data_IF_501531759886
#
_entry.id   IF_501531759886
#
_cell.length_a   1.000
_cell.length_b   1.000
_cell.length_c   1.000
_cell.angle_alpha   90.00
_cell.angle_beta   90.00
_cell.angle_gamma   90.00
#
_symmetry.space_group_name_H-M   'P 1'
#
loop_
_entity.id
_entity.type
_entity.pdbx_description
1 polymer ?
#
# COMPACT_ATOMS: atom_id res chain seq x y z
N UNK A 1 16.24 -9.60 -27.78
CA UNK A 1 15.60 -10.24 -26.73
C UNK A 1 14.53 -9.87 -26.26
N UNK A 2 14.91 -8.86 -25.95
CA UNK A 2 13.86 -8.15 -25.04
C UNK A 2 12.63 -7.42 -25.53
N UNK A 3 13.02 -6.97 -26.94
CA UNK A 3 12.21 -6.32 -28.28
C UNK A 3 11.53 -7.61 -28.17
N UNK A 4 11.50 -8.40 -28.59
CA UNK A 4 10.60 -10.12 -29.17
C UNK A 4 9.53 -10.38 -28.33
N UNK A 5 10.28 -10.18 -27.23
CA UNK A 5 9.29 -11.19 -25.85
C UNK A 5 8.11 -10.10 -25.82
N UNK A 6 8.58 -8.59 -25.73
CA UNK A 6 7.65 -6.88 -25.72
C UNK A 6 6.69 -7.39 -26.28
N UNK A 7 6.99 -7.24 -27.54
CA UNK A 7 5.98 -7.57 -29.22
C UNK A 7 5.02 -8.65 -29.26
N UNK A 8 5.49 -9.97 -29.10
CA UNK A 8 5.06 -10.75 -28.75
C UNK A 8 3.74 -10.45 -27.78
N UNK A 9 4.48 -10.25 -26.40
CA UNK A 9 3.28 -9.86 -25.31
C UNK A 9 1.84 -9.01 -25.46
N UNK A 10 2.39 -7.86 -26.11
CA UNK A 10 1.50 -6.54 -26.75
C UNK A 10 0.34 -7.42 -27.46
N UNK A 11 1.43 -8.04 -28.85
CA UNK A 11 0.29 -8.37 -30.09
C UNK A 11 -0.99 -9.52 -29.38
N UNK A 12 -0.42 -9.89 -28.16
CA UNK A 12 -1.44 -11.17 -27.66
C UNK A 12 -2.28 -10.33 -27.31
N UNK A 13 -1.96 -9.30 -26.62
CA UNK A 13 -2.76 -8.64 -25.04
C UNK A 13 -3.75 -7.61 -25.38
N UNK A 14 -3.17 -6.82 -26.82
CA UNK A 14 -3.95 -5.54 -26.92
C UNK A 14 -5.22 -5.78 -27.72
N UNK A 15 -6.04 -4.77 -28.04
CA UNK A 15 -7.09 -4.77 -28.93
C UNK A 15 -8.12 -6.10 -29.00
N UNK A 16 -8.50 -6.85 -28.09
CA UNK A 16 -9.53 -7.85 -27.39
C UNK A 16 -10.32 -7.52 -26.61
N UNK A 17 -11.07 -6.40 -27.24
CA UNK A 17 -12.17 -6.37 -26.56
C UNK A 17 -13.12 -7.56 -26.23
N UNK A 18 -13.84 -8.01 -27.35
CA UNK A 18 -14.18 -9.11 -27.33
C UNK A 18 -13.55 -10.41 -26.42
N UNK A 19 -12.53 -10.48 -26.09
CA UNK A 19 -11.51 -11.22 -25.81
C UNK A 19 -11.92 -11.19 -23.95
N UNK A 20 -12.28 -10.54 -23.34
CA UNK A 20 -12.20 -10.03 -22.02
C UNK A 20 -13.58 -11.03 -21.46
N UNK A 21 -14.19 -11.79 -22.74
CA UNK A 21 -15.60 -12.76 -22.34
C UNK A 21 -15.54 -13.55 -23.04
N UNK A 22 -14.02 -14.10 -23.49
CA UNK A 22 -14.35 -15.20 -24.25
C UNK A 22 -12.87 -16.31 -23.69
N UNK A 23 -13.33 -17.22 -23.32
CA UNK A 23 -12.38 -18.43 -22.05
C UNK A 23 -11.51 -18.41 -22.98
N UNK A 24 -11.44 -19.06 -24.29
CA UNK A 24 -10.15 -19.47 -25.09
C UNK A 24 -9.25 -18.54 -25.35
N UNK A 25 -9.59 -16.79 -25.90
CA UNK A 25 -8.66 -16.00 -25.63
C UNK A 25 -7.58 -15.86 -24.32
N UNK A 26 -8.58 -15.51 -23.01
CA UNK A 26 -8.50 -15.35 -21.66
C UNK A 26 -7.62 -16.46 -21.45
N UNK A 27 -7.54 -17.77 -21.45
CA UNK A 27 -6.21 -18.76 -21.53
C UNK A 27 -5.62 -18.33 -21.89
N UNK A 28 -5.31 -17.79 -23.07
CA UNK A 28 -4.17 -17.70 -24.33
C UNK A 28 -3.22 -16.50 -23.19
N UNK A 29 -4.10 -15.62 -23.02
CA UNK A 29 -3.45 -14.51 -22.58
C UNK A 29 -3.03 -14.96 -21.10
N UNK A 30 -3.67 -15.52 -19.77
CA UNK A 30 -2.97 -16.06 -18.99
C UNK A 30 -2.11 -16.85 -18.88
N UNK A 31 -1.52 -17.54 -20.01
CA UNK A 31 -0.13 -18.33 -20.48
C UNK A 31 0.74 -17.37 -20.75
N UNK A 32 0.79 -16.09 -20.83
CA UNK A 32 1.98 -15.21 -21.58
C UNK A 32 2.00 -15.26 -20.40
N UNK A 33 3.97 -14.98 -20.22
CA UNK A 33 4.49 -14.58 -19.11
C UNK A 33 5.12 -12.64 -19.50
N UNK A 34 4.58 -11.50 -18.55
CA UNK A 34 4.53 -10.32 -19.09
C UNK A 34 6.12 -10.20 -18.59
N UNK A 35 6.44 -9.45 -19.30
CA UNK A 35 7.71 -8.98 -19.74
C UNK A 35 7.98 -7.63 -18.10
N UNK A 36 9.18 -8.12 -17.27
CA UNK A 36 9.33 -7.22 -15.84
C UNK A 36 9.88 -5.75 -16.85
N UNK A 37 9.88 -5.70 -18.02
CA UNK A 37 9.92 -3.91 -18.85
C UNK A 37 8.91 -3.32 -18.71
N UNK A 38 7.66 -4.00 -19.05
CA UNK A 38 6.08 -3.97 -18.92
C UNK A 38 5.59 -3.67 -17.67
N UNK A 39 6.16 -4.27 -16.31
CA UNK A 39 5.73 -3.99 -15.38
C UNK A 39 6.88 -3.02 -14.51
N UNK A 40 7.59 -1.99 -15.09
CA UNK A 40 8.27 -0.91 -14.90
C UNK A 40 9.39 -1.25 -13.51
N UNK A 41 10.30 -2.01 -13.97
CA UNK A 41 11.09 -2.96 -12.66
C UNK A 41 10.39 -3.00 -11.47
N UNK A 42 9.46 -3.22 -11.64
CA UNK A 42 8.18 -3.61 -10.31
C UNK A 42 7.87 -4.68 -9.91
N UNK A 43 7.98 -5.83 -10.96
CA UNK A 43 7.80 -7.06 -11.38
C UNK A 43 7.65 -7.99 -10.27
N UNK A 44 8.36 -8.07 -9.46
CA UNK A 44 8.30 -8.76 -7.93
C UNK A 44 7.27 -8.33 -7.09
N UNK A 45 6.89 -6.61 -7.14
CA UNK A 45 5.90 -6.07 -5.86
C UNK A 45 4.77 -6.45 -7.11
N UNK A 46 4.54 -6.39 -8.07
CA UNK A 46 3.54 -6.99 -8.70
C UNK A 46 2.31 -8.20 -8.53
N UNK A 47 3.65 -8.96 -8.83
CA UNK A 47 3.20 -10.85 -8.75
C UNK A 47 2.96 -10.77 -7.42
N UNK A 48 4.21 -10.34 -6.27
CA UNK A 48 3.21 -10.52 -5.10
C UNK A 48 2.10 -10.07 -4.84
N UNK A 49 2.13 -9.42 -4.93
CA UNK A 49 0.86 -8.49 -4.44
C UNK A 49 -0.19 -9.13 -4.78
N UNK A 50 -0.23 -9.65 -6.17
CA UNK A 50 -1.78 -10.35 -7.02
C UNK A 50 -1.68 -12.28 -6.50
N UNK A 51 -0.45 -12.87 -6.18
CA UNK A 51 -0.58 -13.71 -5.95
C UNK A 51 -0.91 -13.74 -4.20
N UNK A 52 -1.24 -12.72 -3.68
CA UNK A 52 -1.38 -12.83 -2.10
C UNK A 52 -2.51 -13.15 -2.29
N UNK A 53 -3.02 -12.21 -3.25
CA UNK A 53 -4.86 -11.59 -3.30
C UNK A 53 -5.55 -13.08 -3.75
N UNK A 54 -5.18 -14.15 -4.46
CA UNK A 54 -5.29 -15.03 -4.85
C UNK A 54 -5.34 -15.69 -4.07
N UNK A 55 -4.28 -16.19 -3.33
CA UNK A 55 -4.27 -17.09 -2.09
C UNK A 55 -5.67 -16.54 -1.06
N UNK A 56 -5.75 -15.30 -0.82
CA UNK A 56 -6.71 -14.81 0.06
C UNK A 56 -8.27 -15.23 -0.43
N UNK A 57 -8.32 -15.38 -1.89
CA UNK A 57 -9.41 -15.41 -2.53
C UNK A 57 -9.92 -16.79 -2.31
N UNK A 58 -8.75 -17.49 -2.31
CA UNK A 58 -8.63 -18.96 -2.36
C UNK A 58 -9.35 -19.56 -0.71
N UNK A 59 -8.57 -19.16 -0.17
CA UNK A 59 -8.59 -19.62 1.32
C UNK A 59 -10.00 -18.95 1.93
N UNK A 60 -10.80 -18.03 1.15
CA UNK A 60 -12.23 -17.22 1.60
C UNK A 60 -12.47 -18.40 1.32
N UNK A 61 -13.01 -18.66 -0.25
CA UNK A 61 -14.05 -19.33 -0.66
C UNK A 61 -14.08 -21.18 0.22
N UNK A 62 -13.43 -21.25 0.59
CA UNK A 62 -13.24 -22.36 1.40
C UNK A 62 -14.02 -22.29 2.70
N UNK A 63 -14.07 -20.92 3.30
CA UNK A 63 -14.86 -20.66 4.82
C UNK A 63 -14.02 -19.20 4.51
N UNK A 64 -15.57 -18.53 4.77
CA UNK A 64 -15.92 -17.55 4.65
C UNK A 64 -15.07 -16.55 6.20
N UNK A 65 -14.49 -15.93 6.45
CA UNK A 65 -14.12 -15.02 7.90
C UNK A 65 -14.92 -14.89 8.41
N UNK A 66 -15.56 -13.99 7.57
CA UNK A 66 -16.57 -12.82 8.19
C UNK A 66 -17.36 -13.44 8.98
N UNK A 67 -17.68 -14.66 8.56
CA UNK A 67 -18.89 -15.64 9.61
C UNK A 67 -18.44 -16.17 11.15
N UNK A 68 -17.07 -15.85 11.32
CA UNK A 68 -16.85 -16.28 12.25
C UNK A 68 -16.09 -14.91 12.94
N UNK A 69 -16.20 -13.99 12.44
CA UNK A 69 -15.92 -12.85 13.19
C UNK A 69 -16.55 -12.23 14.11
N UNK A 70 -16.44 -11.54 15.35
CA UNK A 70 -16.69 -11.46 16.38
C UNK A 70 -18.55 -12.06 16.67
N UNK A 71 -18.07 -13.33 16.41
CA UNK A 71 -18.92 -14.48 16.82
C UNK A 71 -18.34 -15.22 17.87
N UNK A 72 -19.11 -16.67 18.69
CA UNK A 72 -19.10 -17.31 19.84
C UNK A 72 -18.11 -18.28 19.07
N UNK A 73 -18.02 -18.65 17.75
CA UNK A 73 -17.72 -19.60 17.15
C UNK A 73 -15.88 -20.05 17.19
N UNK A 74 -15.62 -20.70 18.08
CA UNK A 74 -13.81 -20.61 17.94
C UNK A 74 -13.30 -21.57 16.78
N UNK A 75 -11.77 -21.99 16.83
CA UNK A 75 -11.04 -22.42 15.77
C UNK A 75 -11.87 -23.92 15.64
N UNK A 76 -12.64 -24.68 16.57
CA UNK A 76 -12.70 -25.68 16.03
C UNK A 76 -13.58 -25.90 15.05
N UNK A 77 -14.71 -24.78 14.92
CA UNK A 77 -15.78 -24.64 13.64
C UNK A 77 -15.13 -24.23 12.37
N UNK A 78 -13.70 -23.64 12.50
CA UNK A 78 -13.31 -23.37 11.53
C UNK A 78 -12.96 -24.52 10.95
N UNK A 79 -12.00 -25.20 11.71
CA UNK A 79 -11.81 -27.05 11.03
C UNK A 79 -12.76 -27.23 10.82
N UNK A 80 -13.66 -27.42 11.48
CA UNK A 80 -14.87 -28.49 10.70
C UNK A 80 -15.41 -27.83 9.93
N UNK A 81 -15.56 -26.67 9.44
CA UNK A 81 -16.14 -26.35 8.25
C UNK A 81 -15.35 -26.24 7.26
N UNK A 82 -14.04 -26.52 7.07
CA UNK A 82 -12.47 -26.73 6.16
C UNK A 82 -12.18 -28.32 5.90
N UNK A 83 -13.00 -28.99 6.79
CA UNK A 83 -12.51 -30.40 6.58
C UNK A 83 -13.71 -31.04 6.16
N UNK A 84 -15.34 -29.93 5.84
CA UNK A 84 -15.77 -30.58 5.42
C UNK A 84 -15.98 -30.52 4.13
N UNK A 85 -15.07 -29.23 3.46
CA UNK A 85 -14.76 -28.82 1.88
C UNK A 85 -14.03 -29.51 1.13
N UNK A 86 -12.43 -29.81 2.38
CA UNK A 86 -11.09 -30.31 1.64
C UNK A 86 -11.19 -31.10 0.56
N UNK A 87 -12.38 -32.59 0.80
CA UNK A 87 -12.38 -33.66 0.36
C UNK A 87 -13.19 -33.37 -1.15
N UNK A 88 -13.54 -32.56 -1.29
CA UNK A 88 -14.06 -32.20 -2.24
C UNK A 88 -13.60 -30.99 -3.50
N UNK A 89 -12.70 -30.72 -2.78
CA UNK A 89 -11.83 -29.49 -3.61
C UNK A 89 -10.56 -30.44 -4.21
N UNK A 90 -10.26 -31.17 -3.36
CA UNK A 90 -8.52 -32.01 -3.07
C UNK A 90 -8.71 -33.25 -3.38
N UNK A 91 -9.56 -33.74 -4.16
CA UNK A 91 -10.36 -35.06 -4.94
C UNK A 91 -9.63 -35.81 -5.73
N UNK A 92 -8.18 -35.81 -5.57
CA UNK A 92 -7.41 -36.74 -6.39
C UNK A 92 -5.95 -36.76 -4.85
N UNK A 93 -5.71 -36.12 -4.08
CA UNK A 93 -4.80 -36.34 -2.79
C UNK A 93 -5.32 -37.06 -1.83
N UNK A 94 -4.39 -37.98 -0.97
CA UNK A 94 -4.40 -38.95 0.09
C UNK A 94 -5.22 -38.58 0.90
N UNK A 95 -5.58 -39.35 2.03
CA UNK A 95 -6.25 -38.61 3.44
C UNK A 95 -5.30 -37.91 4.23
N UNK A 96 -4.49 -38.94 3.87
CA UNK A 96 -2.94 -37.94 5.19
C UNK A 96 -2.74 -37.06 4.75
N UNK A 97 -2.73 -36.22 3.65
CA UNK A 97 -2.45 -35.12 3.16
C UNK A 97 -3.47 -34.18 2.99
N UNK A 98 -4.71 -34.72 2.62
CA UNK A 98 -5.72 -33.59 2.93
C UNK A 98 -5.71 -33.29 4.59
N UNK A 99 -5.64 -34.41 5.73
CA UNK A 99 -5.52 -33.80 6.72
C UNK A 99 -4.32 -32.87 7.19
N UNK A 100 -3.45 -32.93 6.61
CA UNK A 100 -2.48 -31.82 6.99
C UNK A 100 -2.74 -30.70 5.80
N UNK A 101 -3.33 -30.55 4.97
CA UNK A 101 -4.35 -29.46 3.84
C UNK A 101 -5.46 -28.36 5.22
N UNK A 102 -6.08 -29.25 5.89
CA UNK A 102 -7.05 -29.17 6.40
C UNK A 102 -6.42 -28.04 7.44
N UNK A 103 -5.24 -29.30 8.56
CA UNK A 103 -4.67 -28.34 9.38
C UNK A 103 -4.59 -26.84 8.96
N UNK A 104 -3.67 -26.84 7.96
CA UNK A 104 -3.19 -25.30 7.60
C UNK A 104 -3.73 -24.49 6.65
N UNK A 105 -4.71 -24.90 6.06
CA UNK A 105 -5.79 -23.98 5.72
C UNK A 105 -6.95 -23.40 6.58
N UNK A 106 -7.13 -24.20 8.10
CA UNK A 106 -8.12 -24.01 9.01
C UNK A 106 -7.23 -22.41 10.04
N UNK A 107 -5.58 -22.90 9.84
CA UNK A 107 -4.76 -22.11 10.53
C UNK A 107 -4.66 -20.77 9.94
N UNK A 108 -4.78 -20.45 8.33
CA UNK A 108 -4.60 -19.40 7.32
C UNK A 108 -6.11 -18.78 8.03
N UNK A 109 -7.09 -19.51 8.10
CA UNK A 109 -8.65 -18.64 8.29
C UNK A 109 -8.59 -18.16 9.56
N UNK A 110 -8.40 -18.71 10.61
CA UNK A 110 -8.58 -18.38 12.11
C UNK A 110 -7.00 -17.24 11.79
N UNK A 111 -6.25 -17.08 11.40
CA UNK A 111 -5.65 -15.97 11.16
C UNK A 111 -6.61 -14.59 11.20
N UNK A 112 -7.03 -15.00 9.75
CA UNK A 112 -8.10 -14.27 8.93
C UNK A 112 -8.62 -13.61 10.00
N UNK A 113 -9.65 -14.44 10.83
CA UNK A 113 -10.58 -14.37 11.61
C UNK A 113 -10.19 -13.52 12.49
N UNK A 114 -8.92 -13.99 13.50
CA UNK A 114 -8.46 -13.01 14.52
C UNK A 114 -8.38 -11.78 13.73
N UNK A 115 -7.42 -11.69 12.66
CA UNK A 115 -7.40 -9.92 12.15
C UNK A 115 -8.45 -9.53 11.83
N UNK A 116 -9.72 -9.99 11.60
CA UNK A 116 -11.16 -8.95 11.40
C UNK A 116 -11.39 -8.58 13.08
N UNK A 117 -11.65 -9.47 14.05
CA UNK A 117 -11.85 -9.20 15.85
C UNK A 117 -10.76 -8.38 16.05
N UNK A 118 -9.64 -8.42 16.00
CA UNK A 118 -8.53 -7.49 16.55
C UNK A 118 -8.86 -5.72 16.05
N UNK A 119 -9.88 -5.57 15.51
CA UNK A 119 -10.41 -4.17 15.27
C UNK A 119 -10.18 -3.20 16.40
N UNK A 120 -10.10 -3.76 17.20
CA UNK A 120 -9.97 -2.36 18.66
C UNK A 120 -8.14 -1.81 18.62
N UNK A 121 -8.15 -1.02 18.23
CA UNK A 121 -6.60 -0.22 17.98
C UNK A 121 -6.09 -0.04 19.61
N UNK A 122 -5.33 -0.76 20.04
CA UNK A 122 -4.53 -0.52 21.22
C UNK A 122 -4.54 0.50 21.48
N UNK A 123 -4.82 1.07 22.43
CA UNK A 123 -4.11 2.30 22.97
C UNK A 123 -2.49 2.29 23.84
N UNK A 124 -1.94 3.03 22.81
CA UNK A 124 -0.23 3.22 23.10
C UNK A 124 -0.29 4.50 24.18
N UNK A 125 0.29 3.70 25.53
CA UNK A 125 0.65 4.79 26.51
C UNK A 125 1.80 5.76 26.26
N UNK A 126 1.65 6.63 27.00
CA UNK A 126 2.43 8.38 26.81
C UNK A 126 3.98 7.73 26.73
N UNK A 127 3.88 6.81 28.02
CA UNK A 127 5.45 6.36 28.32
C UNK A 127 6.15 5.65 27.01
N UNK A 128 5.03 3.96 26.13
CA UNK A 128 6.08 4.13 24.78
C UNK A 128 5.76 4.86 23.93
N UNK A 129 5.19 6.07 24.11
CA UNK A 129 5.40 6.82 22.87
C UNK A 129 6.51 8.05 22.84
N UNK A 130 6.76 8.08 24.22
CA UNK A 130 8.59 8.70 24.58
C UNK A 130 9.31 7.55 23.92
N UNK A 131 9.69 6.33 24.32
CA UNK A 131 10.33 5.16 24.49
C UNK A 131 10.78 4.98 22.78
N UNK A 132 9.29 5.41 21.74
CA UNK A 132 9.31 4.96 20.44
C UNK A 132 10.16 6.12 19.31
N UNK A 133 9.65 7.37 19.90
CA UNK A 133 10.52 9.12 19.69
C UNK A 133 12.01 9.10 19.61
N UNK A 134 12.34 8.12 21.29
CA UNK A 134 13.34 8.53 21.91
C UNK A 134 14.65 7.62 20.63
N UNK A 135 13.74 6.08 20.79
CA UNK A 135 14.70 5.06 19.28
C UNK A 135 14.95 6.17 18.23
N UNK A 136 14.12 6.98 17.80
CA UNK A 136 14.26 7.33 16.05
C UNK A 136 14.99 8.44 16.16
N UNK A 137 15.70 9.34 17.62
CA UNK A 137 16.75 9.78 17.57
C UNK A 137 16.31 11.55 17.60
N UNK A 138 17.38 12.31 17.14
CA UNK A 138 16.84 13.77 16.78
C UNK A 138 16.63 14.38 15.79
N UNK A 139 16.07 13.50 14.33
CA UNK A 139 15.02 13.61 14.06
C UNK A 139 14.31 13.39 13.01
N UNK A 140 13.53 12.33 14.15
CA UNK A 140 12.10 11.94 13.53
C UNK A 140 11.60 12.05 11.77
N UNK A 141 11.44 11.55 11.76
CA UNK A 141 10.93 11.11 9.96
C UNK A 141 9.84 9.85 10.29
N UNK A 142 9.02 10.04 9.10
CA UNK A 142 7.60 9.32 8.88
C UNK A 142 8.84 7.91 8.17
N UNK A 143 8.42 6.61 8.59
CA UNK A 143 9.18 5.40 8.06
C UNK A 143 8.66 5.53 6.40
N UNK A 144 7.54 5.84 6.09
CA UNK A 144 6.95 5.47 5.25
C UNK A 144 7.70 6.55 4.23
N UNK A 145 7.45 8.17 4.00
CA UNK A 145 7.54 9.08 2.95
C UNK A 145 9.14 10.06 3.68
N UNK A 146 9.60 9.88 4.51
CA UNK A 146 10.46 10.51 5.02
C UNK A 146 10.44 11.66 5.30
N UNK A 147 9.03 12.44 5.79
CA UNK A 147 8.75 13.53 6.04
C UNK A 147 9.04 13.98 7.66
N UNK A 148 10.20 14.92 7.52
CA UNK A 148 10.59 15.37 9.36
C UNK A 148 9.29 16.31 10.20
N UNK A 149 9.14 15.18 11.13
CA UNK A 149 7.86 15.86 11.81
C UNK A 149 8.49 17.04 12.29
N UNK A 150 7.80 18.46 12.66
CA UNK A 150 7.73 19.52 13.06
C UNK A 150 7.53 19.59 14.57
N UNK A 151 8.09 20.30 15.07
CA UNK A 151 8.00 21.10 16.49
C UNK A 151 7.06 20.70 17.19
N UNK A 152 5.85 21.34 16.59
CA UNK A 152 4.27 21.35 16.62
C UNK A 152 3.92 19.50 16.43
N UNK A 153 4.46 19.23 15.57
CA UNK A 153 3.88 17.64 15.74
C UNK A 153 4.40 16.34 16.66
N UNK A 154 5.78 16.74 16.75
CA UNK A 154 6.35 16.41 18.35
C UNK A 154 5.51 16.86 19.41
N UNK A 155 5.28 17.91 19.87
CA UNK A 155 4.58 18.19 21.40
C UNK A 155 3.36 17.54 21.22
N UNK A 156 2.67 17.90 20.19
CA UNK A 156 0.83 17.34 19.67
C UNK A 156 1.80 15.37 19.96
N UNK A 157 2.53 15.03 19.41
CA UNK A 157 2.82 13.48 20.15
C UNK A 157 2.56 13.13 21.18
N UNK A 158 3.66 14.06 22.02
CA UNK A 158 3.96 13.89 23.44
C UNK A 158 3.27 14.45 24.28
N UNK A 159 1.93 14.54 23.98
CA UNK A 159 0.92 15.77 24.87
C UNK A 159 1.29 16.97 25.77
N UNK A 160 2.71 17.67 25.23
CA UNK A 160 3.17 18.75 26.06
C UNK A 160 1.91 20.03 25.63
N UNK A 161 2.08 20.52 26.96
CA UNK A 161 1.27 22.17 26.81
C UNK A 161 2.10 23.38 25.94
N UNK A 162 3.03 23.08 24.77
CA UNK A 162 3.20 24.06 24.25
C UNK A 162 2.73 24.51 22.64
N UNK A 163 1.56 24.04 22.52
CA UNK A 163 1.35 23.79 21.14
C UNK A 163 0.25 25.10 20.55
N UNK A 164 1.44 26.49 20.21
CA UNK A 164 0.58 27.74 20.49
C UNK A 164 0.13 27.57 18.89
N UNK A 165 0.73 27.10 17.75
CA UNK A 165 -0.04 27.43 15.86
C UNK A 165 0.07 26.11 15.68
N UNK A 166 -0.84 25.63 14.68
CA UNK A 166 -1.11 24.56 13.81
C UNK A 166 -0.11 24.91 12.17
N UNK A 167 1.16 24.59 11.66
CA UNK A 167 1.80 24.90 10.54
C UNK A 167 1.03 24.52 9.37
N UNK A 168 0.00 24.93 9.12
CA UNK A 168 -0.49 24.76 7.70
C UNK A 168 0.52 25.59 6.64
N UNK A 169 0.68 24.37 5.99
CA UNK A 169 1.52 25.02 4.42
C UNK A 169 0.59 25.58 3.26
N UNK A 170 0.59 26.62 2.95
CA UNK A 170 0.10 27.55 1.99
C UNK A 170 0.35 26.93 0.57
N UNK A 171 1.15 26.24 0.23
CA UNK A 171 1.12 25.22 -0.83
C UNK A 171 1.06 23.81 -0.23
N UNK A 172 0.79 22.76 -1.60
CA UNK A 172 0.48 21.69 -1.41
C UNK A 172 0.59 20.93 -2.55
N UNK A 173 1.59 19.69 -2.45
CA UNK A 173 2.30 18.70 -3.62
C UNK A 173 0.61 18.37 -3.95
N UNK A 174 0.55 18.68 -5.32
CA UNK A 174 -0.45 18.39 -5.98
C UNK A 174 -1.18 16.36 -6.05
N UNK A 175 -0.13 15.69 -6.42
CA UNK A 175 0.26 14.32 -6.16
C UNK A 175 -0.76 13.45 -5.46
N UNK A 176 0.03 14.24 -4.11
CA UNK A 176 -0.21 13.63 -2.44
C UNK A 176 -1.03 14.36 -1.71
N UNK A 177 -1.38 15.44 -2.00
CA UNK A 177 -2.34 16.41 -1.07
C UNK A 177 -2.33 16.69 -0.10
N UNK A 178 -0.49 15.85 0.72
CA UNK A 178 -0.02 16.11 2.21
C UNK A 178 -0.07 17.58 2.84
N UNK A 179 -1.02 17.89 3.93
CA UNK A 179 -1.14 18.55 5.00
C UNK A 179 -2.27 19.88 4.28
N UNK A 180 -3.05 19.24 3.69
CA UNK A 180 -4.33 19.85 3.52
C UNK A 180 -5.36 19.24 4.83
N UNK A 181 -4.92 18.31 5.53
CA UNK A 181 -5.50 17.90 7.09
C UNK A 181 -4.46 18.75 7.98
N UNK A 182 -4.95 18.48 9.30
CA UNK A 182 -4.16 18.54 10.58
C UNK A 182 -3.52 17.29 11.14
N UNK A 183 -4.70 16.34 10.72
CA UNK A 183 -3.58 14.80 10.61
C UNK A 183 -2.93 14.78 9.95
N UNK A 184 -2.46 15.19 9.07
CA UNK A 184 -1.77 14.64 7.29
C UNK A 184 -0.60 15.12 8.20
N UNK A 185 -0.03 15.76 8.68
CA UNK A 185 1.44 16.55 9.74
C UNK A 185 1.86 16.00 10.98
N UNK A 186 0.32 15.55 11.24
CA UNK A 186 0.37 14.68 12.95
C UNK A 186 1.72 13.50 12.82
N UNK A 187 2.27 13.37 14.01
CA UNK A 187 2.71 12.26 14.17
C UNK A 187 1.58 10.65 14.81
N UNK A 188 1.32 9.17 14.60
CA UNK A 188 0.91 8.71 13.98
C UNK A 188 1.66 7.61 14.57
N UNK A 189 1.60 6.32 15.66
CA UNK A 189 2.74 5.24 15.42
C UNK A 189 1.22 4.03 14.44
N UNK A 190 2.17 3.82 13.65
CA UNK A 190 1.64 2.20 12.71
C UNK A 190 1.70 1.40 12.79
N UNK A 191 1.84 0.03 12.23
CA UNK A 191 2.14 -0.86 12.59
C UNK A 191 2.52 -1.13 11.34
N UNK A 192 4.01 -1.78 10.81
CA UNK A 192 4.56 -2.44 9.53
C UNK A 192 4.23 -3.18 8.74
N UNK A 193 3.28 -3.74 10.03
CA UNK A 193 2.18 -5.33 9.01
C UNK A 193 1.10 -4.57 10.17
N UNK A 194 0.20 -4.48 9.60
CA UNK A 194 -1.09 -3.51 10.21
C UNK A 194 -1.28 -4.45 11.07
N UNK A 195 -2.12 -3.91 12.37
CA UNK A 195 -2.67 -5.06 13.50
C UNK A 195 -3.73 -5.63 12.81
N UNK A 196 -4.45 -5.17 12.07
CA UNK A 196 -5.45 -6.21 11.29
C UNK A 196 -4.72 -7.13 10.37
N UNK A 197 -3.99 -7.69 10.19
CA UNK A 197 -2.92 -8.56 10.03
C UNK A 197 -2.32 -9.60 10.72
N UNK A 198 -2.19 -8.98 11.74
CA UNK A 198 -1.47 -10.38 13.07
C UNK A 198 -0.03 -9.58 13.37
N UNK A 199 0.23 -8.35 13.30
CA UNK A 199 1.49 -7.40 13.36
C UNK A 199 1.01 -7.12 14.88
N UNK A 200 1.70 -8.17 16.13
CA UNK A 200 1.89 -8.10 17.71
C UNK A 200 2.85 -7.61 18.40
N UNK A 201 3.84 -7.23 17.12
CA UNK A 201 5.29 -7.50 18.28
C UNK A 201 6.00 -5.62 18.16
N UNK A 202 6.19 -5.46 19.59
CA UNK A 202 7.05 -4.36 19.89
C UNK A 202 8.02 -3.31 18.84
N UNK A 203 8.78 -4.49 18.09
CA UNK A 203 9.37 -4.33 17.07
C UNK A 203 8.66 -4.21 15.15
N UNK A 204 7.44 -4.38 15.82
CA UNK A 204 6.58 -3.98 14.44
C UNK A 204 6.40 -2.17 14.49
N UNK A 205 6.17 -1.56 15.71
CA UNK A 205 5.61 -0.03 15.89
C UNK A 205 6.48 0.99 14.89
N UNK A 206 6.24 1.97 13.82
CA UNK A 206 6.92 2.88 13.73
C UNK A 206 6.37 4.40 13.51
N UNK A 207 7.10 5.49 13.19
CA UNK A 207 6.26 6.34 13.50
C UNK A 207 6.01 6.84 12.19
N UNK A 208 4.70 7.39 11.45
CA UNK A 208 4.10 7.49 10.84
C UNK A 208 3.47 9.22 10.40
N UNK A 209 3.62 9.63 9.40
CA UNK A 209 2.35 10.88 9.23
C UNK A 209 1.43 10.21 9.39
N UNK A 210 0.70 11.45 9.75
CA UNK A 210 -1.21 11.05 9.25
C UNK A 210 -1.45 10.70 8.41
N UNK A 211 -1.05 11.16 7.04
CA UNK A 211 -1.69 11.17 5.64
C UNK A 211 -1.16 9.80 5.14
N UNK A 212 0.54 9.33 5.39
CA UNK A 212 0.57 7.75 4.96
C UNK A 212 -0.07 6.83 5.42
N UNK A 213 -0.38 6.76 7.09
CA UNK A 213 -1.19 5.97 7.59
C UNK A 213 -2.71 6.02 7.30
N UNK A 214 -3.23 6.99 7.05
CA UNK A 214 -4.49 7.32 6.52
C UNK A 214 -4.61 6.39 5.54
N UNK A 215 -3.67 6.62 4.65
CA UNK A 215 -3.82 6.11 2.78
C UNK A 215 -3.45 4.58 3.15
N UNK A 216 -2.17 4.61 3.96
CA UNK A 216 -2.06 2.74 4.13
C UNK A 216 -3.26 2.01 5.08
N UNK A 217 -3.81 2.07 5.89
CA UNK A 217 -4.91 1.89 6.68
C UNK A 217 -4.94 0.32 6.48
N UNK A 218 -5.61 -0.68 6.03
CA UNK A 218 -5.47 -2.27 6.39
C UNK A 218 -5.53 -2.61 5.00
N UNK A 219 -4.64 -1.53 3.90
CA UNK A 219 -4.32 -1.99 2.40
C UNK A 219 -3.36 -2.71 2.96
N UNK A 220 -2.90 -4.14 1.75
CA UNK A 220 -1.66 -4.52 1.70
C UNK A 220 -1.76 -5.17 0.35
N UNK A 221 -2.11 -4.91 -0.54
CA UNK A 221 -1.79 -4.97 -2.11
C UNK A 221 -2.12 -4.00 -2.89
N UNK A 222 -1.47 -3.46 -4.15
CA UNK A 222 -1.90 -2.84 -4.90
C UNK A 222 -3.29 -2.42 -5.68
N UNK A 223 -3.90 -3.72 -5.63
CA UNK A 223 -5.11 -4.27 -5.90
C UNK A 223 -6.44 -3.84 -5.33
N UNK A 224 -5.88 -3.48 -3.87
CA UNK A 224 -7.07 -2.99 -3.13
C UNK A 224 -7.96 -2.08 -3.33
N UNK A 225 -7.53 -1.32 -4.22
CA UNK A 225 -7.58 0.15 -4.76
C UNK A 225 -8.25 -0.02 -6.13
N UNK A 226 -9.53 1.26 -6.83
CA UNK A 226 -9.65 1.38 -8.40
C UNK A 226 -8.42 1.70 -9.23
N UNK A 227 -8.55 0.79 -10.31
CA UNK A 227 -7.02 0.44 -10.61
C UNK A 227 -6.92 2.29 -12.14
N UNK A 228 -7.94 2.48 -11.72
CA UNK A 228 -7.96 4.15 -12.68
C UNK A 228 -6.90 5.33 -11.84
N UNK A 229 -6.11 5.79 -12.32
CA UNK A 229 -5.66 7.21 -11.82
C UNK A 229 -6.96 8.16 -11.71
N UNK A 230 -7.02 8.95 -10.87
CA UNK A 230 -7.93 10.24 -11.19
C UNK A 230 -7.10 11.19 -11.72
N UNK A 231 -8.11 12.20 -12.55
CA UNK A 231 -7.59 13.06 -13.60
C UNK A 231 -7.97 14.54 -12.79
N UNK A 232 -7.32 15.84 -12.80
CA UNK A 232 -7.59 17.27 -12.38
C UNK A 232 -6.65 17.81 -13.19
N UNK A 233 -7.59 19.24 -12.66
CA UNK A 233 -6.61 20.10 -13.94
C UNK A 233 -5.85 20.95 -13.02
N UNK A 234 -4.66 20.89 -12.99
CA UNK A 234 -3.53 21.81 -12.96
C UNK A 234 -2.96 23.04 -13.11
N UNK A 235 -3.02 24.14 -12.72
CA UNK A 235 -2.80 25.46 -12.98
C UNK A 235 -1.70 25.92 -13.67
N UNK A 236 -0.91 25.31 -14.08
CA UNK A 236 0.77 25.25 -14.47
C UNK A 236 0.84 24.27 -15.91
N UNK A 237 0.35 23.18 -15.46
CA UNK A 237 -0.07 21.87 -16.18
C UNK A 237 -0.98 21.59 -16.88
N UNK A 238 -2.13 22.11 -16.97
CA UNK A 238 -3.34 21.47 -17.46
C UNK A 238 -3.30 20.20 -16.73
N UNK A 239 -4.57 19.26 -17.63
CA UNK A 239 -5.04 18.40 -17.32
C UNK A 239 -3.81 17.33 -17.05
N UNK A 240 -4.03 16.86 -15.86
CA UNK A 240 -3.10 16.13 -15.02
C UNK A 240 -3.47 14.76 -14.63
N UNK A 241 -3.33 13.68 -14.91
CA UNK A 241 -3.24 12.29 -14.18
C UNK A 241 -2.81 12.34 -12.96
N UNK A 242 -3.32 11.85 -11.31
CA UNK A 242 -2.90 12.06 -9.92
C UNK A 242 -3.28 10.36 -9.50
N UNK A 243 -2.00 10.05 -8.93
CA UNK A 243 -1.93 8.27 -8.52
C UNK A 243 -2.85 8.31 -7.42
N UNK A 244 -3.17 6.79 -7.50
CA UNK A 244 -4.33 6.75 -5.64
C UNK A 244 -3.18 6.83 -4.85
N UNK A 245 -3.61 7.38 -3.70
CA UNK A 245 -2.64 7.59 -2.68
C UNK A 245 -1.55 6.50 -2.47
N UNK A 246 -3.06 5.43 -2.03
CA UNK A 246 -2.40 4.18 -1.62
C UNK A 246 -0.88 3.40 -2.34
N UNK A 247 -0.88 3.57 -3.77
CA UNK A 247 -0.13 3.58 -4.64
C UNK A 247 1.33 3.92 -4.22
N UNK A 248 1.15 5.72 -4.12
CA UNK A 248 2.39 6.87 -3.26
C UNK A 248 2.73 5.92 -2.19
N UNK A 249 1.58 5.46 -1.17
CA UNK A 249 2.34 4.90 0.00
C UNK A 249 3.13 3.63 -0.07
N UNK A 250 2.78 2.76 -0.70
CA UNK A 250 3.15 1.30 -0.89
C UNK A 250 4.41 1.31 -1.19
N UNK A 251 4.49 2.36 -2.75
CA UNK A 251 6.03 2.82 -3.37
C UNK A 251 6.85 2.96 -2.44
N UNK A 252 6.83 4.08 -1.92
CA UNK A 252 7.40 4.76 -0.90
C UNK A 252 7.63 4.02 0.25
N UNK A 253 6.77 2.64 0.93
CA UNK A 253 7.22 2.41 2.12
C UNK A 253 8.25 0.98 1.80
N UNK A 254 8.01 0.32 -0.10
CA UNK A 254 8.93 -0.51 -0.26
C UNK A 254 9.96 -0.49 -0.76
N UNK A 255 10.09 0.74 -1.37
CA UNK A 255 11.67 1.21 -2.31
C UNK A 255 12.07 2.00 -1.13
N UNK A 256 11.60 2.99 -0.47
CA UNK A 256 12.41 3.64 0.90
C UNK A 256 13.84 4.42 0.46
N UNK A 257 13.69 4.60 -1.41
CA UNK A 257 15.00 5.29 -1.18
C UNK A 257 14.15 6.10 -3.05
N UNK A 258 15.39 6.98 -3.38
CA UNK A 258 14.83 7.80 -4.37
C UNK A 258 15.59 6.65 -5.69
N UNK A 259 14.76 6.51 -7.05
CA UNK A 259 15.05 5.83 -8.20
C UNK A 259 15.63 6.95 -9.20
N UNK A 260 16.18 8.04 -9.25
CA UNK A 260 17.28 8.82 -10.21
C UNK A 260 18.33 7.58 -10.82
N UNK A 261 18.31 7.96 -11.63
CA UNK A 261 19.00 7.00 -12.94
C UNK A 261 20.35 7.22 -12.70
N UNK A 262 20.99 8.63 -12.06
CA UNK A 262 22.08 8.80 -11.96
C UNK A 262 22.42 8.53 -10.23
N UNK A 263 21.94 7.57 -9.44
CA UNK A 263 22.71 7.07 -8.82
C UNK A 263 22.28 8.26 -7.75
N UNK A 264 21.45 8.32 -5.81
CA UNK A 264 21.04 8.95 -5.26
C UNK A 264 20.99 7.81 -3.50
N UNK A 265 22.34 9.17 -2.59
CA UNK A 265 21.66 8.40 -1.43
C UNK A 265 20.83 8.95 -0.62
N UNK A 266 19.65 9.70 -0.88
CA UNK A 266 18.44 9.71 -0.60
C UNK A 266 17.75 8.47 -0.07
N UNK A 267 17.53 8.50 0.88
CA UNK A 267 16.60 7.59 1.47
C UNK A 267 15.05 8.43 2.00
N UNK A 268 13.99 7.46 3.01
CA UNK A 268 13.25 8.41 3.95
C UNK A 268 13.89 8.47 5.12
N UNK A 269 14.60 7.91 5.64
CA UNK A 269 15.57 7.88 6.86
C UNK A 269 16.33 9.22 6.92
N UNK A 270 16.95 9.87 5.78
CA UNK A 270 17.72 11.27 5.64
C UNK A 270 16.98 12.68 4.53
N UNK A 271 15.69 12.01 3.80
CA UNK A 271 15.23 12.98 2.94
C UNK A 271 13.84 12.77 2.89
N UNK A 272 12.80 13.61 2.74
CA UNK A 272 11.63 13.32 2.23
C UNK A 272 11.56 12.78 1.18
N UNK A 273 10.67 11.78 0.21
CA UNK A 273 10.46 11.38 -0.92
C UNK A 273 9.15 11.68 -1.20
N UNK A 274 9.06 11.27 -2.66
CA UNK A 274 7.46 11.94 -3.15
C UNK A 274 7.88 11.04 -4.27
N UNK A 275 7.08 11.33 -5.58
CA UNK A 275 6.34 10.41 -6.98
C UNK A 275 6.55 11.11 -7.86
N UNK A 276 7.06 10.75 -8.76
CA UNK A 276 6.57 11.43 -10.30
C UNK A 276 6.32 10.10 -11.24
N UNK A 277 6.18 10.90 -12.54
CA UNK A 277 5.60 9.80 -13.61
C UNK A 277 7.21 9.20 -13.87
N UNK A 278 7.32 8.13 -14.61
CA UNK A 278 8.27 7.37 -15.43
C UNK A 278 8.31 7.73 -16.69
N UNK A 279 7.51 8.38 -17.25
CA UNK A 279 7.10 8.90 -18.48
C UNK A 279 6.09 10.26 -18.67
N UNK A 280 6.28 10.92 -18.76
CA UNK A 280 5.35 12.19 -18.90
C UNK A 280 3.98 12.41 -18.97
N UNK A 281 4.04 11.44 -20.41
CA UNK A 281 2.33 11.79 -20.82
C UNK A 281 1.46 10.34 -20.86
N UNK A 282 2.41 9.66 -19.60
CA UNK A 282 1.61 7.93 -19.23
C UNK A 282 0.68 8.68 -18.55
N UNK A 283 -0.09 8.09 -17.72
CA UNK A 283 -1.10 7.95 -16.73
C UNK A 283 -0.54 7.45 -15.48
N UNK A 284 -0.65 7.88 -14.22
CA UNK A 284 -0.21 7.85 -12.95
C UNK A 284 -0.49 6.21 -12.17
N UNK A 285 -0.52 5.17 -12.98
CA UNK A 285 -0.67 3.92 -12.36
C UNK A 285 0.77 3.60 -12.06
N UNK A 286 0.93 2.09 -10.90
CA UNK A 286 1.96 1.63 -10.43
C UNK A 286 3.34 1.39 -11.55
N UNK A 287 2.85 0.90 -12.86
CA UNK A 287 3.94 0.78 -13.10
C UNK A 287 4.82 1.92 -13.95
N UNK A 288 4.09 3.10 -14.27
CA UNK A 288 4.79 4.41 -14.44
C UNK A 288 4.82 5.58 -13.48
N UNK A 289 4.56 5.23 -12.56
CA UNK A 289 4.78 5.90 -10.82
C UNK A 289 6.89 5.79 -10.86
N UNK A 290 7.60 6.78 -10.20
CA UNK A 290 8.70 6.58 -9.57
C UNK A 290 9.22 7.86 -8.48
N UNK A 291 9.80 6.40 -7.44
CA UNK A 291 10.26 7.83 -6.36
C UNK A 291 10.82 8.12 -6.52
N UNK A 292 11.26 9.48 -5.94
CA UNK A 292 11.94 10.52 -6.56
C UNK A 292 12.58 11.67 -5.42
N UNK A 293 13.84 12.09 -4.77
CA UNK A 293 13.86 13.19 -3.70
C UNK A 293 13.38 14.52 -4.41
N UNK A 294 13.40 15.24 -3.35
CA UNK A 294 13.23 16.67 -4.52
C UNK A 294 14.13 17.47 -4.87
N UNK A 295 15.70 17.17 -4.75
CA UNK A 295 16.63 17.47 -5.66
C UNK A 295 16.83 17.12 -7.14
N UNK A 296 16.09 15.71 -7.21
CA UNK A 296 15.64 15.25 -8.46
C UNK A 296 14.26 15.19 -9.02
N UNK A 297 13.52 15.77 -8.42
CA UNK A 297 12.03 16.18 -9.03
C UNK A 297 11.89 16.95 -10.40
N UNK A 298 11.58 16.60 -11.43
CA UNK A 298 11.99 17.52 -12.48
C UNK A 298 10.42 18.68 -12.72
N UNK A 299 9.26 18.39 -11.63
CA UNK A 299 8.38 19.50 -11.86
C UNK A 299 8.47 20.42 -10.59
N UNK A 300 10.09 20.28 -9.70
CA UNK A 300 10.45 21.17 -9.42
C UNK A 300 8.93 22.21 -8.34
N UNK A 301 9.02 23.70 -8.28
CA UNK A 301 7.91 24.69 -7.89
C UNK A 301 6.50 24.24 -8.54
N UNK A 302 6.35 23.38 -9.73
CA UNK A 302 5.45 23.17 -10.31
C UNK A 302 4.74 21.92 -9.83
N UNK A 303 5.05 21.55 -9.20
CA UNK A 303 4.41 20.17 -7.95
C UNK A 303 3.70 20.99 -6.68
N UNK A 304 3.78 22.28 -6.76
CA UNK A 304 3.17 22.81 -5.47
C UNK A 304 1.79 23.93 -6.29
N UNK A 305 1.12 23.60 -5.61
CA UNK A 305 -0.01 24.24 -5.73
C UNK A 305 -0.95 25.40 -4.52
N UNK A 306 -1.76 26.04 -4.84
CA UNK A 306 -2.17 27.32 -3.09
C UNK A 306 -3.06 26.26 -2.74
N UNK A 307 -2.87 26.38 -1.55
CA UNK A 307 -4.04 25.14 -0.71
C UNK A 307 -5.55 25.25 -1.19
N UNK A 308 -6.15 26.27 -1.40
CA UNK A 308 -7.76 26.41 -2.18
C UNK A 308 -7.74 25.36 -3.32
N UNK A 309 -6.63 25.68 -4.04
CA UNK A 309 -6.44 24.75 -5.67
C UNK A 309 -6.36 23.21 -5.10
N UNK A 310 -5.70 22.80 -3.99
CA UNK A 310 -5.50 21.58 -3.60
C UNK A 310 -6.69 20.93 -3.00
N UNK A 311 -7.40 21.68 -2.20
CA UNK A 311 -9.04 21.46 -1.56
C UNK A 311 -9.99 21.01 -2.71
N UNK A 312 -10.14 21.81 -3.98
CA UNK A 312 -10.65 21.61 -4.82
C UNK A 312 -10.46 19.95 -5.93
N UNK A 313 -9.00 19.61 -5.72
CA UNK A 313 -8.56 18.80 -6.33
C UNK A 313 -8.91 17.68 -5.51
N UNK A 314 -9.04 17.16 -4.18
CA UNK A 314 -9.77 16.12 -3.46
C UNK A 314 -10.67 16.04 -3.06
N UNK A 315 -12.15 17.05 -4.27
CA UNK A 315 -13.62 16.21 -4.57
C UNK A 315 -13.46 15.42 -5.13
#
# INVERSE_FOLDING_TARGET
>A
MEFEEIDSFLNNTTDKLEAYWDIQILSKIANQRVPDFIMGGRGFLLRADIHILWTQWFIESICDPEIFANSTKGYAYIVGAVQKRVPFIFTGVSELERQTLTKYISRLIDKEVQRRNQRKRIFISIEDKKLLWDIYGSEPRCWICGYKFTKWAENKFLESDNYRELPQPQFIDYMTLHGLSQRDISVEVDHVVPFSKGGKEEDNLRLACGWCNSHKSNRISLYDVAMKPRTVEHPKLGKQSIPHPFWIVRLLSVRRRCEYEGGCNKTVDNAQLTVVHKHPEGAMNPTNLRVICSEHDPLGSSRLVSRKVAEQMRQ
#
